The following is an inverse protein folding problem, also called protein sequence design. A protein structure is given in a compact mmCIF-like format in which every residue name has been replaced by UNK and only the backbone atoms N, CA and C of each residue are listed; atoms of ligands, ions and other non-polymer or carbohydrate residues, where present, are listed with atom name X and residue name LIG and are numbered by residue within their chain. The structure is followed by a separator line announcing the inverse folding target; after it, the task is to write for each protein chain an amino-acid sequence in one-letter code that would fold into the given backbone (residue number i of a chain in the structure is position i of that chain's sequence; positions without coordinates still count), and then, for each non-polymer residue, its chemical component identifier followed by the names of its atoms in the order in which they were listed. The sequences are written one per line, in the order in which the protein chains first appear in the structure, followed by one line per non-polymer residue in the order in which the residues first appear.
data_IF_708322725900
#
_entry.id   IF_708322725900
#
_cell.length_a   1.000
_cell.length_b   1.000
_cell.length_c   1.000
_cell.angle_alpha   90.00
_cell.angle_beta   90.00
_cell.angle_gamma   90.00
#
_symmetry.space_group_name_H-M   'P 1'
#
loop_
_entity.id
_entity.type
_entity.pdbx_description
1 polymer ?
#
# COMPACT_ATOMS: atom_id res chain seq x y z
N UNK A 1 -24.48 -8.55 12.19
CA UNK A 1 -23.80 -8.46 11.04
C UNK A 1 -22.40 -8.94 11.21
N UNK A 2 -22.43 -10.17 10.65
CA UNK A 2 -21.05 -11.16 11.02
C UNK A 2 -21.13 -12.18 10.47
N UNK A 3 -22.21 -13.42 9.86
CA UNK A 3 -22.22 -14.30 9.80
C UNK A 3 -21.77 -14.75 8.80
N UNK A 4 -21.38 -13.99 7.97
CA UNK A 4 -20.01 -14.04 6.71
C UNK A 4 -18.78 -14.30 7.28
N UNK A 5 -18.51 -13.83 8.18
CA UNK A 5 -17.17 -14.18 8.76
C UNK A 5 -16.54 -15.35 9.65
N UNK A 6 -18.19 -16.03 10.58
CA UNK A 6 -18.51 -16.95 11.33
C UNK A 6 -17.28 -18.69 10.88
N UNK A 7 -17.60 -18.84 9.20
CA UNK A 7 -17.04 -19.62 8.28
C UNK A 7 -15.71 -19.39 7.69
N UNK A 8 -15.03 -18.08 8.18
CA UNK A 8 -13.72 -17.85 7.78
C UNK A 8 -12.92 -18.60 8.72
N UNK A 9 -11.28 -18.94 8.44
CA UNK A 9 -10.38 -19.45 8.82
C UNK A 9 -9.75 -17.74 9.67
N UNK A 10 -9.44 -17.47 10.32
CA UNK A 10 -8.75 -16.64 11.18
C UNK A 10 -7.18 -16.53 11.16
N UNK A 11 -6.56 -16.43 9.53
CA UNK A 11 -5.40 -16.93 9.24
C UNK A 11 -3.91 -15.17 9.92
N UNK A 12 -5.02 -14.23 10.17
CA UNK A 12 -4.28 -13.01 10.57
C UNK A 12 -3.78 -12.86 12.00
N UNK A 13 -3.17 -12.73 12.84
CA UNK A 13 -3.15 -12.86 13.85
C UNK A 13 -3.31 -11.21 14.56
N UNK A 14 -3.86 -11.21 15.66
CA UNK A 14 -3.95 -9.66 16.57
C UNK A 14 -3.11 -8.52 15.66
N UNK A 15 -1.97 -9.38 15.96
CA UNK A 15 -0.65 -8.12 16.01
C UNK A 15 -0.06 -7.69 14.20
N UNK A 16 -0.34 -8.92 13.57
CA UNK A 16 -0.43 -8.62 12.08
C UNK A 16 -1.97 -7.71 11.63
N UNK A 17 -2.80 -7.83 12.33
CA UNK A 17 -4.10 -7.05 12.06
C UNK A 17 -3.60 -5.52 12.41
N UNK A 18 -3.15 -5.61 13.94
CA UNK A 18 -2.84 -4.06 14.27
C UNK A 18 -1.43 -3.37 13.55
N UNK A 19 -0.27 -4.22 12.91
CA UNK A 19 0.36 -3.83 12.03
C UNK A 19 -0.04 -3.23 10.68
N UNK A 20 -0.95 -3.99 10.01
CA UNK A 20 -1.81 -3.97 8.67
C UNK A 20 -2.67 -2.83 8.69
N UNK A 21 -3.24 -2.08 9.88
CA UNK A 21 -4.18 -1.41 10.01
C UNK A 21 -3.25 0.08 10.25
N UNK A 22 -2.15 0.05 10.77
CA UNK A 22 -1.18 1.26 10.85
C UNK A 22 -1.36 2.10 9.49
N UNK A 23 -1.71 3.81 10.21
CA UNK A 23 -0.99 4.54 8.59
C UNK A 23 0.28 4.50 8.37
N UNK A 24 0.02 4.47 6.81
CA UNK A 24 1.29 4.85 6.22
C UNK A 24 2.06 5.99 6.51
N UNK A 25 3.18 5.83 6.44
CA UNK A 25 4.15 6.67 6.83
C UNK A 25 5.11 7.42 5.23
N UNK A 26 5.29 8.73 5.73
CA UNK A 26 6.02 9.48 4.18
C UNK A 26 7.76 8.61 4.30
N UNK A 27 8.28 8.13 4.81
CA UNK A 27 9.11 6.68 5.07
C UNK A 27 8.73 5.68 4.35
N UNK A 28 8.09 5.04 4.61
CA UNK A 28 7.73 3.83 3.76
C UNK A 28 7.67 4.21 2.31
N UNK A 29 6.69 5.38 1.94
CA UNK A 29 6.00 6.15 0.88
C UNK A 29 7.28 6.01 0.09
N UNK A 30 8.20 6.54 0.49
CA UNK A 30 9.69 6.98 0.15
C UNK A 30 10.41 5.96 -0.77
N UNK A 31 10.46 4.88 0.60
CA UNK A 31 11.06 3.68 0.34
C UNK A 31 10.62 3.00 -0.48
N UNK A 32 9.40 3.00 -0.58
CA UNK A 32 8.40 2.07 -2.02
C UNK A 32 8.78 2.60 -3.22
N UNK A 33 8.69 4.16 -3.53
CA UNK A 33 8.98 4.69 -4.52
C UNK A 33 10.47 4.44 -5.01
N UNK A 34 11.24 4.53 -3.95
CA UNK A 34 13.07 4.46 -4.52
C UNK A 34 13.13 2.61 -5.15
N UNK A 35 12.39 1.76 -4.91
CA UNK A 35 12.22 0.47 -5.52
C UNK A 35 11.35 0.20 -6.59
N UNK A 36 10.64 1.53 -7.08
CA UNK A 36 9.68 1.03 -8.36
C UNK A 36 11.35 1.65 -9.72
N UNK A 37 11.87 0.70 -10.47
CA UNK A 37 12.41 1.17 -11.82
C UNK A 37 10.89 2.13 -12.28
N UNK A 38 11.55 3.54 -12.82
CA UNK A 38 11.08 4.24 -13.77
C UNK A 38 10.52 4.02 -15.15
N UNK A 39 10.74 3.20 -15.89
CA UNK A 39 9.91 2.47 -17.06
C UNK A 39 8.82 1.39 -16.19
N UNK A 40 8.94 1.25 -15.36
CA UNK A 40 7.17 0.21 -15.15
C UNK A 40 6.30 0.68 -15.90
N UNK A 41 5.66 0.47 -16.53
CA UNK A 41 3.99 0.57 -17.36
C UNK A 41 3.22 1.30 -16.00
N UNK A 42 2.58 1.92 -16.37
CA UNK A 42 1.63 2.51 -15.63
C UNK A 42 0.51 1.68 -15.00
N UNK A 43 -0.12 2.25 -13.75
CA UNK A 43 -1.15 1.41 -13.13
C UNK A 43 -2.90 1.55 -14.26
N UNK A 44 -3.43 0.61 -13.74
CA UNK A 44 -5.06 1.55 -14.54
C UNK A 44 -5.25 2.71 -14.08
N UNK A 45 -4.50 3.21 -13.68
CA UNK A 45 -5.03 4.85 -13.05
C UNK A 45 -4.20 5.43 -14.69
N UNK A 46 -2.95 5.06 -15.13
CA UNK A 46 -2.80 5.22 -16.16
C UNK A 46 -1.50 6.45 -15.63
N UNK A 47 -1.34 6.81 -14.28
CA UNK A 47 -0.10 7.07 -13.72
C UNK A 47 1.53 6.05 -13.63
N UNK A 48 1.95 7.06 -14.40
CA UNK A 48 3.49 6.27 -14.15
C UNK A 48 4.55 7.09 -13.02
N UNK A 49 5.43 5.70 -12.55
CA UNK A 49 6.31 5.77 -11.68
C UNK A 49 6.93 7.66 -11.08
N UNK A 50 7.25 7.99 -12.42
CA UNK A 50 7.54 9.08 -12.35
C UNK A 50 7.21 10.19 -11.38
N UNK A 51 5.59 10.34 -12.38
CA UNK A 51 4.75 10.57 -11.91
C UNK A 51 4.39 11.41 -10.26
N UNK A 52 4.40 10.21 -9.43
CA UNK A 52 4.83 10.02 -8.32
C UNK A 52 5.87 10.82 -7.23
N UNK A 53 7.02 10.13 -8.23
CA UNK A 53 8.72 10.49 -7.81
C UNK A 53 8.51 12.37 -7.66
N UNK A 54 8.10 12.79 -8.69
CA UNK A 54 8.58 14.61 -8.78
C UNK A 54 7.36 15.30 -8.68
N UNK A 55 6.04 14.75 -8.65
CA UNK A 55 4.37 15.32 -8.91
C UNK A 55 3.82 15.01 -7.54
N UNK A 56 3.92 14.16 -6.87
CA UNK A 56 3.43 13.93 -5.59
C UNK A 56 4.06 15.48 -4.53
N UNK A 57 2.81 16.06 -3.87
CA UNK A 57 2.97 16.75 -2.56
C UNK A 57 2.87 16.18 -1.63
N UNK A 58 2.86 14.78 -1.33
CA UNK A 58 2.52 14.34 -0.14
C UNK A 58 4.21 13.62 0.51
N UNK A 59 5.07 14.02 -0.79
CA UNK A 59 6.25 13.49 -0.23
C UNK A 59 7.28 14.79 -0.38
#
# INVERSE_FOLDING_TARGET
MTEALDAMDFVISPDMNSMLGKHFTREELATALSQMHPSKAPGPDGMSVLFYKKLWPIL
#
